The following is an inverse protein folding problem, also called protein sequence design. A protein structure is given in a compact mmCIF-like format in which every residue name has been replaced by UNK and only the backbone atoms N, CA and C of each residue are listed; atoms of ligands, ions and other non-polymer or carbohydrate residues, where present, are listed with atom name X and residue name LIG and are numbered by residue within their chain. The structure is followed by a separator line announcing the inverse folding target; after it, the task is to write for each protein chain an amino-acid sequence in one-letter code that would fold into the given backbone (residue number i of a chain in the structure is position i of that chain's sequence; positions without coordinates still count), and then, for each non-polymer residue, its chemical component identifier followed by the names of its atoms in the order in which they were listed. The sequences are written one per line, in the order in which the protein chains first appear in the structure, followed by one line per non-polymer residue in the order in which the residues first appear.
data_IF_487555375839
#
_entry.id   IF_487555375839
#
_cell.length_a   1.000
_cell.length_b   1.000
_cell.length_c   1.000
_cell.angle_alpha   90.00
_cell.angle_beta   90.00
_cell.angle_gamma   90.00
#
_symmetry.space_group_name_H-M   'P 1'
#
loop_
_entity.id
_entity.type
_entity.pdbx_description
1 polymer ?
#
# COMPACT_ATOMS: atom_id res chain seq x y z
N UNK A 1 -5.99 5.84 12.26
CA UNK A 1 -5.27 4.79 12.37
C UNK A 1 -4.09 5.28 13.63
N UNK A 2 -3.95 4.90 15.15
CA UNK A 2 -3.29 5.16 16.04
C UNK A 2 -1.66 5.27 16.28
N UNK A 3 -1.63 6.64 16.62
CA UNK A 3 -0.37 7.39 16.04
C UNK A 3 1.08 6.60 16.22
N UNK A 4 0.87 6.10 17.16
CA UNK A 4 2.05 5.00 17.46
C UNK A 4 2.40 3.71 16.82
N UNK A 5 0.94 3.38 16.10
CA UNK A 5 1.26 2.30 14.90
C UNK A 5 1.58 3.28 13.60
N UNK A 6 0.79 4.24 13.25
CA UNK A 6 1.35 5.16 12.30
C UNK A 6 2.56 5.74 12.13
N UNK A 7 3.30 5.63 13.43
CA UNK A 7 5.01 6.60 13.24
C UNK A 7 5.45 4.68 13.01
N UNK A 8 5.49 3.59 13.86
CA UNK A 8 5.84 2.21 13.51
C UNK A 8 5.70 1.57 12.06
N UNK A 9 4.71 1.43 11.75
CA UNK A 9 4.08 1.35 10.32
C UNK A 9 5.22 1.88 9.08
N UNK A 10 5.20 3.49 9.41
CA UNK A 10 6.08 4.02 8.36
C UNK A 10 7.44 3.96 8.42
N UNK A 11 7.69 3.68 9.98
CA UNK A 11 9.65 3.42 10.19
C UNK A 11 9.58 1.71 9.60
N UNK A 12 8.68 0.67 9.43
CA UNK A 12 9.55 -0.36 9.47
C UNK A 12 9.56 -0.73 8.04
N UNK A 13 8.24 -0.23 7.28
CA UNK A 13 8.03 -0.11 6.05
C UNK A 13 9.02 0.55 5.23
N UNK A 14 9.62 1.48 5.55
CA UNK A 14 10.83 2.11 5.00
C UNK A 14 12.34 1.84 5.09
N UNK A 15 12.04 0.74 6.33
CA UNK A 15 13.39 0.30 6.68
C UNK A 15 13.25 -1.18 5.39
N UNK A 16 12.09 -1.94 5.76
CA UNK A 16 11.93 -2.78 4.47
C UNK A 16 12.34 -2.45 3.15
N UNK A 17 11.45 -1.55 2.63
CA UNK A 17 11.68 -0.76 1.36
C UNK A 17 13.07 -0.78 1.01
N UNK A 18 14.04 -0.10 1.85
CA UNK A 18 15.48 0.48 1.57
C UNK A 18 16.22 -1.34 1.09
N UNK A 19 15.64 -1.61 2.37
CA UNK A 19 16.30 -3.36 2.49
C UNK A 19 16.40 -3.99 1.08
N UNK A 20 14.86 -3.97 0.89
CA UNK A 20 14.56 -5.12 0.30
C UNK A 20 14.67 -4.36 -1.52
N UNK A 21 14.45 -3.36 -1.59
CA UNK A 21 14.23 -3.08 -2.97
C UNK A 21 14.69 -1.40 -2.85
N UNK A 22 16.27 -1.38 -2.86
CA UNK A 22 17.54 -0.31 -3.27
C UNK A 22 16.43 0.49 -4.17
N UNK A 23 16.46 0.10 -5.40
CA UNK A 23 16.08 1.15 -6.36
C UNK A 23 14.54 2.13 -6.53
N UNK A 24 13.99 1.30 -5.25
CA UNK A 24 13.01 2.25 -5.32
C UNK A 24 13.08 3.41 -3.83
N UNK A 25 12.87 4.83 -4.25
CA UNK A 25 13.12 5.90 -4.06
C UNK A 25 11.91 6.58 -3.17
N UNK A 26 11.90 6.87 -1.95
CA UNK A 26 10.76 7.65 -1.12
C UNK A 26 10.70 8.56 -2.05
N UNK A 27 9.31 9.31 -2.08
CA UNK A 27 8.96 10.41 -3.18
C UNK A 27 8.15 11.48 -2.43
N UNK A 28 8.72 12.28 -2.88
CA UNK A 28 7.51 13.42 -2.10
C UNK A 28 6.06 13.19 -2.82
N UNK A 29 5.31 13.32 -1.85
CA UNK A 29 3.55 12.65 -1.92
C UNK A 29 3.14 14.27 -1.86
N UNK A 30 2.95 14.95 -2.92
CA UNK A 30 2.68 16.17 -3.47
C UNK A 30 0.77 16.34 -2.86
N UNK A 31 0.92 17.64 -2.39
CA UNK A 31 -1.13 18.03 -1.78
C UNK A 31 -1.79 18.76 -3.40
N UNK A 32 -2.66 17.98 -4.11
CA UNK A 32 -3.86 17.69 -2.74
C UNK A 32 -4.42 16.23 -2.71
N UNK A 33 -3.23 15.35 -3.55
CA UNK A 33 -3.28 14.13 -4.11
C UNK A 33 -2.83 12.96 -3.04
N UNK A 34 -2.34 13.23 -1.92
CA UNK A 34 -2.00 12.49 -1.25
C UNK A 34 -2.21 12.68 0.05
N UNK A 35 -2.88 11.70 1.38
CA UNK A 35 -3.37 12.26 2.81
C UNK A 35 -1.68 12.03 3.19
N UNK A 36 -2.71 12.95 4.55
CA UNK A 36 -1.33 12.73 5.56
C UNK A 36 -1.52 11.27 6.27
N UNK A 37 0.19 10.76 6.17
CA UNK A 37 1.32 9.75 6.79
C UNK A 37 1.31 8.80 5.45
N UNK A 38 0.69 9.26 4.60
CA UNK A 38 0.91 8.33 3.17
C UNK A 38 2.36 8.61 2.51
N UNK A 39 3.03 7.18 1.91
CA UNK A 39 4.17 7.11 1.81
C UNK A 39 4.17 6.70 0.16
N UNK A 40 5.01 7.39 -0.74
CA UNK A 40 5.04 7.45 -2.08
C UNK A 40 6.49 6.60 -1.99
N UNK A 41 6.45 5.62 -3.01
CA UNK A 41 8.28 4.77 -3.70
C UNK A 41 7.78 5.47 -4.78
N UNK A 42 8.59 5.56 -5.88
CA UNK A 42 8.73 5.31 -6.99
C UNK A 42 10.43 4.52 -7.76
N UNK A 43 10.06 3.52 -8.48
CA UNK A 43 11.13 3.75 -9.36
C UNK A 43 10.99 3.83 -10.56
N UNK A 44 12.10 4.29 -11.40
CA UNK A 44 12.23 4.72 -12.58
C UNK A 44 12.62 3.28 -13.68
N UNK A 45 12.22 3.62 -14.93
CA UNK A 45 11.93 2.52 -15.62
C UNK A 45 11.60 3.57 -17.11
N UNK A 46 12.96 3.71 -17.32
CA UNK A 46 13.23 4.93 -19.16
C UNK A 46 11.89 5.99 -18.44
N UNK A 47 11.00 6.25 -19.26
CA UNK A 47 10.32 7.47 -19.03
C UNK A 47 9.04 7.51 -18.25
N UNK A 48 9.03 6.31 -17.50
CA UNK A 48 7.80 5.86 -16.66
C UNK A 48 8.39 5.61 -15.07
N UNK A 49 7.22 6.28 -14.51
CA UNK A 49 7.45 5.93 -12.91
C UNK A 49 6.49 4.33 -12.90
N UNK A 50 7.16 3.67 -12.01
CA UNK A 50 6.52 2.29 -11.24
C UNK A 50 6.26 3.38 -9.71
N UNK A 51 5.23 3.14 -9.20
CA UNK A 51 4.71 3.92 -7.90
C UNK A 51 4.16 3.22 -6.54
N UNK A 52 5.04 3.11 -5.74
CA UNK A 52 3.81 2.00 -4.55
C UNK A 52 3.58 3.18 -3.86
N UNK A 53 1.94 2.90 -3.31
CA UNK A 53 1.92 3.73 -2.24
C UNK A 53 1.37 3.36 -0.96
N UNK A 54 2.06 3.29 0.05
CA UNK A 54 1.80 3.27 1.36
C UNK A 54 0.60 4.25 1.72
N UNK A 55 -0.72 3.42 2.15
CA UNK A 55 -2.06 3.90 2.85
C UNK A 55 -2.55 3.77 4.23
N UNK A 56 -1.53 4.51 4.97
CA UNK A 56 -2.33 4.26 6.48
C UNK A 56 -4.33 4.35 6.81
N UNK A 57 -4.83 3.52 7.04
CA UNK A 57 -6.48 3.72 7.38
C UNK A 57 -6.23 4.91 8.59
N UNK A 58 -7.31 5.85 7.99
CA UNK A 58 -7.29 7.39 8.39
C UNK A 58 -8.69 6.63 9.63
N UNK A 59 -9.63 5.53 9.09
CA UNK A 59 -11.03 5.53 9.96
C UNK A 59 -10.79 4.88 11.13
N UNK A 60 -9.62 4.48 11.91
CA UNK A 60 -9.28 4.22 12.98
C UNK A 60 -9.66 2.53 13.38
N UNK A 61 -9.19 1.91 12.35
CA UNK A 61 -9.69 0.30 12.17
C UNK A 61 -7.92 -0.42 12.55
N UNK A 62 -6.87 0.73 12.76
CA UNK A 62 -5.54 0.18 12.43
C UNK A 62 -5.14 -0.55 10.99
N UNK A 63 -5.52 -0.62 10.22
CA UNK A 63 -5.16 -1.06 8.91
C UNK A 63 -4.41 -0.43 8.19
N UNK A 64 -3.71 -0.66 7.31
CA UNK A 64 -3.05 -0.21 5.95
C UNK A 64 -3.18 -1.11 4.72
N UNK A 65 -3.05 -0.18 3.42
CA UNK A 65 -2.76 -0.60 2.24
C UNK A 65 -1.99 -0.46 1.95
N UNK A 66 -1.83 -1.27 0.32
CA UNK A 66 -0.45 -0.54 -0.18
C UNK A 66 -1.73 -0.59 -1.53
N UNK A 67 -1.05 0.38 -2.46
CA UNK A 67 -1.62 0.74 -3.60
C UNK A 67 -0.37 0.65 -5.11
N UNK A 68 -0.56 -0.03 -5.94
CA UNK A 68 0.67 0.01 -6.69
C UNK A 68 0.24 0.69 -8.43
N UNK A 69 1.03 1.00 -9.01
CA UNK A 69 0.65 1.30 -10.28
C UNK A 69 1.96 2.00 -10.96
N UNK A 70 1.46 3.34 -11.82
CA UNK A 70 2.55 3.84 -12.78
C UNK A 70 2.01 5.57 -13.21
N UNK A 71 3.13 6.18 -13.41
CA UNK A 71 3.53 7.64 -14.48
C UNK A 71 3.80 7.36 -15.39
N UNK A 72 3.05 7.67 -16.23
CA UNK A 72 4.10 7.34 -17.52
C UNK A 72 4.51 9.61 -17.88
N UNK A 73 4.09 10.07 -17.02
CA UNK A 73 4.48 11.68 -17.06
C UNK A 73 5.60 12.00 -15.72
N UNK A 74 6.49 10.69 -15.26
CA UNK A 74 7.78 11.01 -14.71
C UNK A 74 7.35 11.78 -13.33
N UNK A 75 6.48 11.40 -12.70
CA UNK A 75 5.91 12.54 -11.51
C UNK A 75 5.12 11.62 -10.50
N UNK A 76 4.69 12.06 -9.14
CA UNK A 76 3.76 11.26 -8.41
C UNK A 76 2.50 11.64 -9.21
N UNK A 77 1.67 10.52 -9.24
CA UNK A 77 0.51 10.41 -9.77
C UNK A 77 -0.31 11.27 -9.46
N UNK A 78 -0.87 12.16 -10.01
CA UNK A 78 -2.26 13.13 -9.71
C UNK A 78 -3.30 12.83 -10.14
N UNK A 79 -3.89 12.11 -9.67
CA UNK A 79 -5.05 11.17 -9.40
C UNK A 79 -6.62 11.89 -8.87
N UNK A 80 -7.58 12.61 -9.52
CA UNK A 80 -8.96 13.06 -9.06
C UNK A 80 -9.77 11.86 -8.55
N UNK A 81 -9.54 10.85 -8.55
CA UNK A 81 -9.92 9.59 -7.58
C UNK A 81 -8.70 8.44 -7.55
N UNK A 82 -8.60 8.26 -6.27
CA UNK A 82 -7.76 7.15 -5.96
C UNK A 82 -8.67 5.75 -5.08
N UNK A 83 -8.51 4.56 -5.01
CA UNK A 83 -7.47 3.88 -6.16
C UNK A 83 -8.42 4.31 -7.44
N UNK A 84 -7.84 4.15 -8.34
CA UNK A 84 -7.90 4.02 -9.81
C UNK A 84 -9.37 2.97 -10.07
N UNK A 85 -10.54 3.44 -11.16
CA UNK A 85 -11.52 2.29 -11.03
C UNK A 85 -11.81 1.07 -12.11
N UNK A 86 -10.93 1.31 -12.89
CA UNK A 86 -10.55 0.25 -14.07
C UNK A 86 -9.52 -1.17 -13.62
N UNK A 87 -10.13 -2.33 -14.12
CA UNK A 87 -9.33 -3.40 -13.16
C UNK A 87 -7.74 -3.37 -13.81
N UNK A 88 -7.03 -3.78 -13.03
CA UNK A 88 -5.45 -3.93 -13.32
C UNK A 88 -5.27 -4.01 -14.10
N UNK A 89 -5.91 -5.49 -15.01
CA UNK A 89 -5.66 -5.74 -16.33
C UNK A 89 -6.00 -5.34 -17.50
N UNK A 90 -7.29 -4.48 -17.45
CA UNK A 90 -7.98 -3.81 -18.06
C UNK A 90 -7.24 -3.01 -19.43
N UNK A 91 -7.94 -3.03 -20.96
CA UNK A 91 -7.02 -2.33 -21.73
C UNK A 91 -7.43 -0.74 -21.60
N UNK A 92 -8.21 -0.42 -20.60
CA UNK A 92 -8.81 0.90 -20.46
C UNK A 92 -7.92 1.22 -19.30
N UNK A 93 -7.41 0.29 -17.97
CA UNK A 93 -6.54 0.65 -17.37
C UNK A 93 -4.85 1.12 -18.01
N UNK A 94 -4.48 0.45 -18.85
CA UNK A 94 -3.13 0.30 -19.56
C UNK A 94 -3.44 1.51 -20.30
N UNK A 95 -4.33 2.02 -21.11
CA UNK A 95 -4.05 3.02 -21.67
C UNK A 95 -4.31 4.40 -20.75
N UNK A 96 -3.99 4.30 -19.53
CA UNK A 96 -3.86 5.54 -19.07
C UNK A 96 -2.49 6.20 -18.84
N UNK A 97 -2.27 7.60 -18.57
CA UNK A 97 -1.02 7.93 -18.42
C UNK A 97 -1.05 8.01 -16.78
N UNK A 98 -1.67 7.64 -15.91
CA UNK A 98 -1.57 7.26 -14.65
C UNK A 98 -2.33 6.63 -14.19
N UNK A 99 -2.46 5.56 -13.21
CA UNK A 99 -3.29 4.21 -12.67
C UNK A 99 -2.54 4.14 -11.45
N UNK A 100 -3.46 3.68 -10.71
CA UNK A 100 -3.19 3.04 -9.03
C UNK A 100 -4.12 2.46 -8.85
N UNK A 101 -3.63 1.10 -8.53
CA UNK A 101 -5.00 0.05 -7.72
C UNK A 101 -4.45 -0.81 -6.69
N UNK A 102 -5.11 -1.08 -5.46
CA UNK A 102 -4.64 -1.53 -4.57
C UNK A 102 -4.10 -2.98 -4.26
N UNK A 103 -2.29 -2.75 -4.18
CA UNK A 103 -1.99 -4.33 -4.22
C UNK A 103 -2.52 -5.65 -3.94
N UNK A 104 -3.66 -5.41 -2.81
CA UNK A 104 -4.51 -7.02 -2.40
C UNK A 104 -5.73 -7.06 -3.71
N UNK A 105 -5.35 -6.13 -4.72
CA UNK A 105 -6.71 -7.09 -5.82
C UNK A 105 -5.98 -8.11 -6.62
N UNK A 106 -4.64 -7.47 -6.75
CA UNK A 106 -3.48 -8.69 -7.22
C UNK A 106 -3.12 -9.66 -6.96
N UNK A 107 -3.43 -10.02 -5.58
CA UNK A 107 -3.57 -11.33 -4.75
C UNK A 107 -4.48 -12.05 -4.88
N UNK A 108 -4.28 -13.14 -5.63
CA UNK A 108 -5.72 -14.37 -6.06
C UNK A 108 -6.32 -14.50 -4.47
N UNK A 109 -5.31 -15.24 -4.10
CA UNK A 109 -6.03 -15.69 -2.55
C UNK A 109 -6.14 -14.75 -0.83
N UNK A 110 -6.12 -13.61 -1.43
CA UNK A 110 -6.37 -12.97 -0.59
C UNK A 110 -8.28 -12.39 -0.02
N UNK A 111 -7.77 -12.94 1.43
CA UNK A 111 -9.48 -12.79 1.70
C UNK A 111 -10.46 -11.43 0.91
N UNK A 112 -11.37 -11.58 0.65
CA UNK A 112 -12.38 -10.18 0.47
C UNK A 112 -13.76 -9.64 1.36
N UNK A 113 -13.83 -8.67 1.64
CA UNK A 113 -15.01 -8.41 2.51
C UNK A 113 -16.13 -7.36 1.93
N UNK A 114 -16.95 -8.25 1.74
CA UNK A 114 -18.24 -7.13 0.93
C UNK A 114 -17.60 -7.08 -0.96
N UNK A 115 -16.88 -7.99 -1.48
CA UNK A 115 -15.86 -7.77 -3.01
C UNK A 115 -14.83 -6.90 -2.95
N UNK A 116 -14.35 -6.16 -1.54
CA UNK A 116 -13.06 -5.70 -1.90
C UNK A 116 -12.32 -6.11 -0.71
N UNK A 117 -11.26 -6.12 -1.35
CA UNK A 117 -9.58 -6.67 -0.76
C UNK A 117 -9.36 -6.34 0.34
N UNK A 118 -9.03 -7.31 1.87
CA UNK A 118 -9.11 -7.12 2.79
C UNK A 118 -7.25 -5.97 3.13
N UNK A 119 -7.23 -5.04 3.66
CA UNK A 119 -5.95 -4.32 4.30
C UNK A 119 -5.44 -5.59 4.99
N UNK A 120 -4.16 -4.89 5.30
CA UNK A 120 -3.38 -5.42 6.55
C UNK A 120 -4.02 -4.72 7.80
N UNK A 121 -4.54 -5.42 8.85
CA UNK A 121 -4.97 -5.37 10.06
C UNK A 121 -4.41 -5.59 11.07
N UNK A 122 -4.09 -4.96 12.16
CA UNK A 122 -3.56 -4.89 13.41
C UNK A 122 -4.46 -5.76 13.85
N UNK A 123 -5.68 -6.06 14.36
CA UNK A 123 -6.54 -7.01 14.73
C UNK A 123 -7.71 -7.35 13.76
N UNK A 124 -7.97 -8.46 13.40
CA UNK A 124 -8.76 -8.93 12.04
C UNK A 124 -10.07 -9.17 12.41
N UNK A 125 -10.45 -8.81 13.55
CA UNK A 125 -11.84 -8.65 14.37
C UNK A 125 -12.64 -6.91 14.01
N UNK A 126 -11.55 -6.59 13.39
CA UNK A 126 -12.28 -5.16 12.89
C UNK A 126 -12.77 -4.85 11.65
N UNK A 127 -12.33 -6.03 10.91
CA UNK A 127 -13.17 -6.81 9.48
C UNK A 127 -13.78 -8.03 9.86
N UNK A 128 -14.66 -8.35 10.44
CA UNK A 128 -15.41 -9.32 11.42
C UNK A 128 -16.95 -9.13 10.61
N UNK A 129 -17.78 -10.03 10.23
CA UNK A 129 -19.26 -10.34 9.55
C UNK A 129 -20.04 -10.00 10.81
N UNK A 130 -19.29 -10.21 11.94
CA UNK A 130 -20.18 -10.20 12.96
C UNK A 130 -20.25 -9.77 13.93
N UNK A 131 -20.84 -8.32 14.05
CA UNK A 131 -21.16 -7.38 14.74
C UNK A 131 -20.92 -7.33 16.34
N UNK A 132 -20.56 -8.14 17.20
CA UNK A 132 -20.21 -8.88 18.40
C UNK A 132 -18.34 -8.70 18.17
N UNK A 133 -17.87 -8.94 17.75
CA UNK A 133 -16.35 -9.08 17.43
C UNK A 133 -15.92 -7.42 16.73
N UNK A 134 -16.66 -6.57 16.15
CA UNK A 134 -16.40 -5.41 15.71
C UNK A 134 -16.44 -4.29 16.70
N UNK A 135 -17.58 -4.58 17.79
CA UNK A 135 -17.94 -3.53 18.96
C UNK A 135 -16.63 -4.35 20.10
N UNK A 136 -16.38 -5.37 20.18
CA UNK A 136 -15.31 -6.07 20.85
C UNK A 136 -14.35 -5.43 20.76
N UNK A 137 -14.10 -5.47 19.48
CA UNK A 137 -12.32 -4.65 18.58
C UNK A 137 -12.48 -3.09 18.66
N UNK A 138 -13.69 -2.73 18.67
CA UNK A 138 -13.80 -1.11 19.05
C UNK A 138 -13.37 -0.53 20.20
N UNK A 139 -13.86 -1.07 21.52
CA UNK A 139 -13.74 -1.30 22.69
C UNK A 139 -12.70 -1.97 23.51
N UNK A 140 -11.79 -2.60 22.96
CA UNK A 140 -10.59 -2.88 23.47
C UNK A 140 -9.49 -1.74 22.45
N UNK A 141 -9.72 -1.13 21.61
CA UNK A 141 -9.08 -0.01 21.19
C UNK A 141 -9.05 1.41 22.44
N UNK A 142 -10.43 1.12 22.58
CA UNK A 142 -10.85 2.24 23.45
C UNK A 142 -9.85 2.67 24.74
N UNK A 143 -9.90 1.39 24.75
CA UNK A 143 -9.69 0.75 26.57
C UNK A 143 -7.94 0.88 26.46
N UNK A 144 -7.38 0.02 25.09
CA UNK A 144 -5.76 -0.07 25.08
C UNK A 144 -5.17 1.24 24.08
N UNK A 145 -4.06 1.97 24.89
CA UNK A 145 -3.33 2.22 23.80
C UNK A 145 -1.92 1.37 23.82
N UNK A 146 -1.16 0.93 22.40
CA UNK A 146 -0.56 0.40 22.54
C UNK A 146 0.85 1.22 22.90
N UNK A 147 1.81 0.29 23.46
CA UNK A 147 3.28 0.95 23.83
C UNK A 147 4.08 0.92 22.20
N UNK A 148 4.88 2.07 22.21
CA UNK A 148 6.02 1.91 20.87
C UNK A 148 6.44 1.14 20.33
N UNK A 149 6.75 -0.16 21.92
CA UNK A 149 7.40 -1.48 20.90
C UNK A 149 6.12 -2.63 20.94
N UNK A 150 5.45 -2.46 21.27
CA UNK A 150 3.54 -3.18 21.15
C UNK A 150 3.95 -2.75 19.87
N UNK A 151 3.46 -1.81 19.27
CA UNK A 151 2.98 -1.15 18.21
C UNK A 151 3.94 -2.14 17.01
N UNK A 152 5.34 -1.56 17.01
CA UNK A 152 6.21 -2.42 16.56
C UNK A 152 6.05 -3.60 16.28
N UNK A 153 6.01 -4.17 17.48
CA UNK A 153 6.01 -5.95 17.46
C UNK A 153 4.93 -6.24 16.92
N UNK A 154 3.65 -5.90 16.61
CA UNK A 154 2.21 -6.24 16.46
C UNK A 154 2.61 -5.60 15.11
N UNK A 155 3.21 -4.73 14.25
CA UNK A 155 3.22 -4.27 12.77
C UNK A 155 4.27 -4.97 12.00
N UNK A 156 5.10 -5.27 12.94
CA UNK A 156 6.74 -6.06 11.86
C UNK A 156 5.80 -7.27 11.39
N UNK A 157 5.22 -8.25 11.47
CA UNK A 157 4.86 -9.06 10.48
C UNK A 157 4.18 -8.83 9.62
N UNK A 158 2.80 -8.17 9.39
CA UNK A 158 2.29 -7.24 9.00
C UNK A 158 3.30 -6.67 7.40
N UNK A 159 3.70 -5.60 8.05
CA UNK A 159 4.36 -4.63 7.16
C UNK A 159 5.65 -5.52 6.15
N UNK A 160 6.07 -7.12 6.74
CA UNK A 160 7.44 -7.96 6.12
C UNK A 160 5.82 -8.70 4.94
N UNK A 161 4.71 -9.09 5.55
CA UNK A 161 4.09 -9.73 4.40
C UNK A 161 3.69 -8.98 3.60
N UNK A 162 3.05 -7.69 3.71
CA UNK A 162 2.96 -6.20 2.74
C UNK A 162 4.25 -6.50 1.51
N UNK A 163 5.30 -6.31 2.29
CA UNK A 163 6.61 -6.20 1.09
C UNK A 163 6.86 -7.86 0.75
N UNK A 164 6.71 -8.74 0.97
CA UNK A 164 6.32 -10.06 0.13
C UNK A 164 5.37 -9.94 -0.92
N UNK A 165 3.80 -9.40 -0.16
CA UNK A 165 3.26 -9.31 -1.38
C UNK A 165 3.51 -8.35 -2.81
N UNK A 166 4.58 -6.96 -2.30
CA UNK A 166 4.64 -6.41 -3.56
C UNK A 166 5.73 -7.17 -4.16
N UNK A 167 7.12 -8.03 -3.75
CA UNK A 167 7.44 -8.34 -4.16
C UNK A 167 7.15 -9.47 -5.24
N UNK A 168 6.21 -10.31 -4.66
CA UNK A 168 5.54 -11.33 -5.26
C UNK A 168 4.48 -11.16 -6.16
N UNK A 169 3.34 -10.14 -6.29
CA UNK A 169 2.24 -9.86 -7.07
C UNK A 169 2.45 -8.51 -7.39
N UNK A 170 2.93 -7.61 -6.87
CA UNK A 170 2.95 -5.88 -7.18
C UNK A 170 3.90 -5.20 -8.47
N UNK A 171 5.49 -5.99 -8.24
CA UNK A 171 6.33 -5.78 -8.68
C UNK A 171 6.43 -6.36 -10.51
N UNK A 172 6.20 -7.91 -9.95
CA UNK A 172 5.57 -8.86 -11.41
C UNK A 172 4.30 -8.06 -12.17
N UNK A 173 3.48 -7.68 -12.19
CA UNK A 173 2.53 -7.08 -12.47
C UNK A 173 2.53 -5.68 -13.27
N UNK A 174 3.35 -5.09 -12.70
CA UNK A 174 4.32 -3.64 -13.62
C UNK A 174 5.34 -4.45 -14.20
N UNK A 175 6.03 -4.82 -14.04
CA UNK A 175 6.58 -5.60 -15.36
C UNK A 175 6.29 -6.43 -16.60
N UNK A 176 5.07 -6.82 -16.53
CA UNK A 176 3.72 -7.60 -17.29
C UNK A 176 2.94 -6.31 -18.00
N UNK A 177 2.79 -5.40 -17.26
CA UNK A 177 1.63 -4.56 -18.19
C UNK A 177 2.53 -3.34 -18.82
N UNK A 178 3.80 -2.96 -18.26
CA UNK A 178 4.37 -2.34 -18.95
C UNK A 178 6.25 -2.28 -19.63
N UNK A 179 5.90 -3.03 -20.37
CA UNK A 179 6.37 -3.73 -21.52
C UNK A 179 7.41 -2.41 -22.41
N UNK A 180 8.51 -2.88 -23.08
CA UNK A 180 9.16 -4.04 -22.71
C UNK A 180 9.84 -4.43 -21.27
N UNK A 181 9.85 -5.47 -20.83
CA UNK A 181 10.30 -6.21 -19.21
C UNK A 181 11.63 -5.10 -19.00
N UNK A 182 11.78 -4.32 -18.39
CA UNK A 182 12.95 -3.40 -17.96
C UNK A 182 12.61 -3.80 -16.30
N UNK A 183 14.00 -4.37 -15.72
CA UNK A 183 14.23 -4.57 -14.41
C UNK A 183 14.18 -2.74 -13.99
N UNK A 184 13.81 -2.25 -12.73
CA UNK A 184 14.11 -1.28 -12.28
C UNK A 184 15.66 -1.08 -12.45
N UNK A 185 15.98 0.24 -13.15
CA UNK A 185 17.39 0.62 -13.79
C UNK A 185 17.99 1.94 -12.40
N UNK A 186 19.12 1.58 -12.47
CA UNK A 186 19.75 2.55 -11.18
C UNK A 186 20.00 3.27 -12.06
N UNK A 187 19.32 4.37 -12.75
CA UNK A 187 20.02 5.85 -13.42
C UNK A 187 20.29 6.44 -12.49
N UNK A 188 21.84 7.00 -12.53
CA UNK A 188 22.59 7.67 -11.42
C UNK A 188 21.96 9.02 -11.15
#
# INVERSE_FOLDING_TARGET
MRQEYGKALRTLFAEGMSQRFADWRPQPAGQPWYWPGERLYACRQADVWWVVVLEPDLKDHDAFSLSVGWSRLSRAPQLSMRPSMEAPLSLQAMRRDEYLCPLPLLIPQRPRLHGHPVPWLVDPRSASRDPLDELAAFMDRQRHRPSTEEARALLAPLVADALDALQRWGIPYLEEVLSPPGTCSRTG
#
